data_IF_751738950018
#
_entry.id   IF_751738950018
#
_cell.length_a   1.000
_cell.length_b   1.000
_cell.length_c   1.000
_cell.angle_alpha   90.00
_cell.angle_beta   90.00
_cell.angle_gamma   90.00
#
_symmetry.space_group_name_H-M   'P 1'
#
loop_
_entity.id
_entity.type
_entity.pdbx_description
1 polymer ?
#
# COMPACT_ATOMS: atom_id res chain seq x y z
N UNK A 1 41.90 50.77 5.64
CA UNK A 1 40.89 49.52 4.44
C UNK A 1 40.03 48.74 4.95
N UNK A 2 39.01 49.28 5.95
CA UNK A 2 37.97 48.25 6.81
C UNK A 2 36.58 47.92 6.35
N UNK A 3 36.13 48.72 5.03
CA UNK A 3 34.82 48.88 4.80
C UNK A 3 34.44 47.95 3.82
N UNK A 4 35.24 46.73 3.77
CA UNK A 4 35.29 45.69 2.32
C UNK A 4 34.72 44.44 3.67
N UNK A 5 35.73 44.16 4.69
CA UNK A 5 35.28 43.59 5.55
C UNK A 5 33.50 43.15 6.29
N UNK A 6 32.75 44.52 6.38
CA UNK A 6 31.80 44.88 7.03
C UNK A 6 30.67 44.52 6.17
N UNK A 7 31.04 44.65 4.97
CA UNK A 7 29.72 44.77 3.42
C UNK A 7 29.69 42.80 3.48
N UNK A 8 31.05 42.33 3.06
CA UNK A 8 31.15 40.71 3.47
C UNK A 8 30.28 40.19 4.40
N UNK A 9 30.83 40.55 6.06
CA UNK A 9 29.61 39.72 6.81
C UNK A 9 28.33 40.02 6.82
N UNK A 10 27.27 41.18 6.36
CA UNK A 10 26.57 41.67 6.32
C UNK A 10 25.86 40.66 5.09
N UNK A 11 26.19 40.41 4.04
CA UNK A 11 25.52 39.55 3.39
C UNK A 11 25.69 38.23 3.42
N UNK A 12 26.48 37.57 4.46
CA UNK A 12 26.79 36.35 4.92
C UNK A 12 25.67 36.05 5.90
N UNK A 13 25.74 36.66 6.99
CA UNK A 13 24.37 37.06 7.59
C UNK A 13 22.94 36.64 7.23
N UNK A 14 23.08 38.00 6.01
CA UNK A 14 21.60 37.43 4.94
C UNK A 14 21.79 36.15 4.46
N UNK A 15 22.28 35.50 3.97
CA UNK A 15 22.59 34.25 3.32
C UNK A 15 22.45 33.07 4.13
N UNK A 16 22.83 33.17 5.63
CA UNK A 16 22.54 32.50 6.56
C UNK A 16 20.88 32.46 7.35
N UNK A 17 20.40 33.85 7.07
CA UNK A 17 19.28 33.76 7.24
C UNK A 17 17.94 33.34 6.60
N UNK A 18 18.22 33.40 5.13
CA UNK A 18 17.59 32.99 4.41
C UNK A 18 17.75 31.10 3.96
N UNK A 19 18.98 30.83 4.30
CA UNK A 19 19.52 29.43 4.65
C UNK A 19 18.49 28.61 5.21
N UNK A 20 18.49 29.13 6.77
CA UNK A 20 17.87 29.15 7.88
C UNK A 20 16.29 29.17 7.88
N UNK A 21 15.77 29.60 6.85
CA UNK A 21 14.28 30.21 6.70
C UNK A 21 13.82 29.30 6.34
N UNK A 22 14.31 28.79 4.45
CA UNK A 22 14.57 27.28 4.00
C UNK A 22 14.38 26.04 4.62
N UNK A 23 15.58 25.99 5.27
CA UNK A 23 15.68 24.83 6.04
C UNK A 23 14.57 24.33 7.02
N UNK A 24 14.29 25.41 7.63
CA UNK A 24 12.35 25.22 8.42
C UNK A 24 11.05 25.43 7.96
N UNK A 25 11.43 25.94 6.82
CA UNK A 25 10.56 25.67 5.81
C UNK A 25 10.42 24.54 5.42
N UNK A 26 11.05 23.65 4.97
CA UNK A 26 11.20 22.46 4.40
C UNK A 26 10.90 21.12 5.57
N UNK A 27 10.99 21.76 6.19
CA UNK A 27 10.86 20.68 7.72
C UNK A 27 9.13 20.83 8.17
N UNK A 28 8.88 22.30 8.07
CA UNK A 28 7.54 22.21 7.82
C UNK A 28 6.10 21.38 6.86
N UNK A 29 7.21 21.61 6.02
CA UNK A 29 6.46 20.76 4.54
C UNK A 29 6.36 19.00 4.80
N UNK A 30 7.78 18.73 5.18
CA UNK A 30 7.85 17.37 5.38
C UNK A 30 7.02 16.85 6.74
N UNK A 31 6.73 17.51 7.45
CA UNK A 31 6.07 17.19 8.60
C UNK A 31 4.38 17.02 8.61
N UNK A 32 4.14 18.64 7.53
CA UNK A 32 2.41 18.32 7.04
C UNK A 32 2.17 17.36 5.83
N UNK A 33 3.72 16.46 5.88
CA UNK A 33 2.85 15.63 4.72
C UNK A 33 2.60 16.02 3.84
N UNK A 34 2.97 17.12 2.81
CA UNK A 34 3.18 17.78 1.52
C UNK A 34 4.04 16.84 0.75
N UNK A 35 5.22 15.94 0.85
CA UNK A 35 5.28 14.80 -0.31
C UNK A 35 4.81 13.58 0.30
N UNK A 36 3.68 13.18 1.16
CA UNK A 36 3.33 12.16 1.44
C UNK A 36 2.38 11.41 0.15
N UNK A 37 2.47 10.35 -0.07
CA UNK A 37 1.78 9.78 -1.56
C UNK A 37 0.59 10.12 -1.40
N UNK A 38 -0.33 10.83 -2.01
CA UNK A 38 -1.86 10.46 -1.92
C UNK A 38 -2.62 9.81 -3.00
N UNK A 39 -3.44 9.25 -2.69
CA UNK A 39 -4.12 8.15 -3.38
C UNK A 39 -5.12 9.06 -4.52
N UNK A 40 -5.45 8.15 -5.52
CA UNK A 40 -6.11 8.58 -6.81
C UNK A 40 -7.59 9.21 -6.24
N UNK A 41 -7.68 10.60 -6.74
CA UNK A 41 -8.61 11.05 -6.16
C UNK A 41 -9.01 10.72 -4.77
N UNK A 42 -10.41 11.41 -4.83
CA UNK A 42 -11.27 11.71 -3.44
C UNK A 42 -11.33 10.08 -2.71
N UNK A 43 -12.35 10.12 -1.29
CA UNK A 43 -12.22 8.97 -0.67
C UNK A 43 -13.77 8.61 -1.28
N UNK A 44 -14.02 7.82 -1.59
CA UNK A 44 -15.47 7.11 -2.43
C UNK A 44 -15.99 6.52 -1.33
N UNK A 45 -15.19 5.48 -0.54
CA UNK A 45 -15.86 4.61 0.42
C UNK A 45 -15.07 4.05 1.12
N UNK A 46 -15.64 3.73 2.74
CA UNK A 46 -14.77 2.97 3.66
C UNK A 46 -15.79 1.71 4.50
N UNK A 47 -14.89 0.30 3.78
CA UNK A 47 -15.41 -0.40 4.50
C UNK A 47 -15.22 -0.65 5.84
N UNK A 48 -15.47 -1.52 6.61
CA UNK A 48 -14.95 -2.16 8.43
C UNK A 48 -14.98 -3.89 8.21
N UNK A 49 -14.48 -4.54 7.26
CA UNK A 49 -14.83 -6.18 7.30
C UNK A 49 -14.60 -6.74 8.48
N UNK A 50 -13.63 -6.65 9.36
CA UNK A 50 -13.31 -6.91 10.76
C UNK A 50 -12.51 -8.22 11.09
N UNK A 51 -12.66 -9.06 11.83
CA UNK A 51 -11.54 -9.93 12.29
C UNK A 51 -12.41 -10.83 11.81
N UNK A 52 -11.32 -12.03 10.46
CA UNK A 52 -12.00 -13.11 10.65
C UNK A 52 -10.52 -14.40 10.94
N UNK A 53 -10.79 -15.40 11.26
CA UNK A 53 -9.92 -16.52 11.73
C UNK A 53 -9.76 -17.77 10.50
N UNK A 54 -8.42 -17.87 10.68
CA UNK A 54 -8.02 -19.27 9.62
C UNK A 54 -8.03 -20.21 10.75
N UNK A 55 -9.11 -21.38 10.88
CA UNK A 55 -8.79 -22.65 11.89
C UNK A 55 -7.61 -23.31 12.10
N UNK A 56 -6.54 -23.16 10.83
CA UNK A 56 -5.37 -24.24 10.67
C UNK A 56 -4.65 -23.77 9.50
N UNK A 57 -4.05 -24.36 9.07
CA UNK A 57 -2.75 -24.08 7.74
C UNK A 57 -3.77 -24.04 6.57
N UNK A 58 -3.77 -23.16 5.78
CA UNK A 58 -4.37 -22.96 4.12
C UNK A 58 -4.69 -21.63 4.10
N UNK A 59 -5.32 -21.29 3.34
CA UNK A 59 -5.50 -20.16 2.82
C UNK A 59 -6.54 -19.76 2.94
N UNK A 60 -7.26 -18.37 2.63
CA UNK A 60 -8.42 -17.81 2.36
C UNK A 60 -8.92 -16.80 1.65
N UNK A 61 -9.62 -16.37 0.98
CA UNK A 61 -9.93 -15.10 0.15
C UNK A 61 -11.28 -14.81 0.28
N UNK A 62 -11.33 -13.30 0.96
CA UNK A 62 -13.09 -12.59 1.16
C UNK A 62 -13.28 -11.73 -0.19
N UNK A 63 -14.28 -12.20 -1.08
CA UNK A 63 -14.21 -11.36 -2.05
C UNK A 63 -14.51 -9.97 -1.39
N UNK A 64 -14.35 -8.67 -1.85
CA UNK A 64 -14.66 -7.50 -1.62
C UNK A 64 -15.46 -6.71 -2.64
N UNK A 65 -17.30 -6.40 -2.72
CA UNK A 65 -17.32 -5.43 -3.48
C UNK A 65 -17.18 -4.15 -3.92
N UNK A 66 -16.64 -3.83 -5.59
CA UNK A 66 -16.13 -2.93 -5.57
C UNK A 66 -17.64 -1.53 -5.64
N UNK A 67 -16.93 -0.53 -5.21
CA UNK A 67 -18.28 0.56 -4.76
C UNK A 67 -19.02 1.13 -6.25
N UNK A 68 -18.19 0.32 -7.35
CA UNK A 68 -18.76 0.69 -8.75
C UNK A 68 -19.31 -0.11 -9.57
N UNK A 69 -20.25 0.24 -10.48
CA UNK A 69 -20.80 -1.25 -11.56
C UNK A 69 -19.36 -1.20 -12.64
N UNK A 70 -19.97 -2.67 -12.82
CA UNK A 70 -18.14 -3.30 -14.07
C UNK A 70 -18.20 -1.90 -14.98
N UNK A 71 -19.51 -1.89 -15.72
CA UNK A 71 -19.49 -0.36 -16.79
C UNK A 71 -19.37 0.82 -16.49
N UNK A 72 -19.24 0.56 -15.18
CA UNK A 72 -18.59 2.42 -14.32
C UNK A 72 -17.08 2.49 -13.59
N UNK A 73 -16.08 1.34 -13.91
CA UNK A 73 -15.30 1.30 -12.89
C UNK A 73 -14.56 2.13 -13.83
N UNK A 74 -13.99 2.91 -12.56
CA UNK A 74 -12.89 4.24 -12.87
C UNK A 74 -11.51 3.73 -13.81
N UNK A 75 -11.05 4.56 -14.88
CA UNK A 75 -9.96 4.03 -15.57
C UNK A 75 -8.95 3.86 -14.45
N UNK A 76 -8.44 5.09 -13.55
CA UNK A 76 -7.66 5.06 -11.81
C UNK A 76 -8.50 5.05 -10.79
N UNK A 77 -8.25 4.09 -9.85
CA UNK A 77 -8.30 4.04 -8.55
C UNK A 77 -7.28 3.29 -7.80
N UNK A 78 -7.55 3.92 -6.45
CA UNK A 78 -6.78 3.35 -5.31
C UNK A 78 -7.71 2.55 -4.44
N UNK A 79 -7.00 1.74 -3.81
CA UNK A 79 -7.94 0.60 -2.44
C UNK A 79 -6.32 0.65 -1.56
N UNK A 80 -7.14 1.07 -0.49
CA UNK A 80 -5.94 1.32 0.60
C UNK A 80 -6.51 0.34 1.79
N UNK A 81 -5.78 -0.75 2.44
CA UNK A 81 -6.63 -1.88 3.57
C UNK A 81 -5.03 -1.14 4.93
N UNK A 82 -6.11 -1.19 5.64
CA UNK A 82 -5.48 -1.25 7.01
C UNK A 82 -5.78 -2.75 7.81
N UNK A 83 -4.99 -3.81 8.07
CA UNK A 83 -4.94 -4.82 8.90
C UNK A 83 -3.83 -5.42 9.41
N UNK A 84 -3.91 -5.98 10.40
CA UNK A 84 -3.08 -6.45 11.75
C UNK A 84 -3.44 -7.80 11.69
N UNK A 85 -2.50 -8.41 12.16
CA UNK A 85 -2.73 -9.92 12.62
C UNK A 85 -3.18 -9.75 14.36
N UNK A 86 -4.43 -10.53 14.49
CA UNK A 86 -5.16 -10.45 15.72
C UNK A 86 -4.53 -12.01 16.72
N UNK A 87 -3.25 -12.27 16.33
CA UNK A 87 -2.77 -13.32 17.38
C UNK A 87 -3.00 -14.82 16.60
N UNK A 88 -2.50 -15.50 17.75
CA UNK A 88 -2.33 -17.00 17.10
C UNK A 88 -0.97 -17.70 16.41
N UNK A 89 -1.09 -18.30 14.52
CA UNK A 89 0.53 -18.25 14.19
C UNK A 89 0.90 -17.41 13.49
N UNK A 90 2.28 -16.72 14.30
CA UNK A 90 3.03 -15.90 13.53
C UNK A 90 3.78 -15.86 12.29
N UNK A 91 3.77 -17.30 11.75
CA UNK A 91 4.11 -17.93 10.64
C UNK A 91 2.36 -18.09 9.45
N UNK A 92 2.20 -16.67 9.36
CA UNK A 92 1.05 -16.39 8.42
C UNK A 92 1.42 -15.13 7.52
N UNK A 93 0.63 -14.86 6.96
CA UNK A 93 0.53 -13.89 5.62
C UNK A 93 -1.23 -13.48 5.65
N UNK A 94 -1.06 -11.67 5.58
CA UNK A 94 -2.33 -11.12 5.44
C UNK A 94 -2.46 -10.50 3.90
N UNK A 95 -3.20 -10.01 3.58
CA UNK A 95 -3.23 -8.44 2.52
C UNK A 95 -4.64 -8.39 1.98
N UNK A 96 -3.93 -7.94 0.14
CA UNK A 96 -4.71 -7.43 -0.54
C UNK A 96 -4.92 -8.35 -1.82
N UNK A 97 -5.50 -8.74 -2.54
CA UNK A 97 -5.81 -9.28 -3.98
C UNK A 97 -6.60 -8.31 -4.97
N UNK A 98 -5.66 -8.47 -5.96
CA UNK A 98 -6.78 -8.07 -7.49
C UNK A 98 -7.04 -8.86 -8.52
N UNK A 99 -8.09 -9.33 -8.55
CA UNK A 99 -8.54 -10.18 -9.34
C UNK A 99 -9.21 -11.00 -8.66
N UNK A 100 -9.51 -12.39 -8.64
CA UNK A 100 -10.27 -13.80 -7.97
C UNK A 100 -9.15 -13.99 -7.67
N UNK A 101 -9.58 -15.21 -6.36
CA UNK A 101 -8.50 -15.84 -5.41
C UNK A 101 -8.06 -17.17 -6.36
N UNK A 102 -8.11 -17.31 -7.32
CA UNK A 102 -7.52 -18.40 -8.49
C UNK A 102 -6.66 -17.60 -9.50
N UNK A 103 -6.98 -16.15 -9.56
CA UNK A 103 -6.60 -15.50 -11.10
C UNK A 103 -6.43 -13.77 -10.49
N UNK A 104 -4.96 -13.38 -10.19
CA UNK A 104 -5.02 -12.12 -9.70
C UNK A 104 -3.77 -12.02 -9.16
N UNK A 105 -3.26 -10.36 -9.03
CA UNK A 105 -2.18 -9.90 -8.04
C UNK A 105 -2.55 -9.97 -7.16
N UNK A 106 -1.59 -10.47 -5.89
CA UNK A 106 -1.84 -10.82 -4.61
C UNK A 106 -0.31 -9.61 -4.16
N UNK A 107 -0.73 -9.21 -3.05
CA UNK A 107 0.07 -8.60 -2.00
C UNK A 107 -0.18 -8.88 -0.49
N UNK A 108 0.95 -9.33 -0.11
CA UNK A 108 0.82 -9.92 1.38
C UNK A 108 1.66 -9.23 2.24
N UNK A 109 2.00 -9.09 3.70
CA UNK A 109 2.73 -8.77 4.67
C UNK A 109 2.30 -9.93 5.63
N UNK A 110 3.40 -10.45 6.32
CA UNK A 110 3.25 -11.08 7.58
C UNK A 110 3.97 -10.23 8.83
N UNK A 111 3.33 -11.00 9.81
CA UNK A 111 3.88 -10.69 11.04
C UNK A 111 5.17 -10.38 11.37
N UNK A 112 6.01 -11.76 10.43
CA UNK A 112 7.31 -11.67 11.07
C UNK A 112 8.20 -10.50 10.04
N UNK A 113 7.70 -9.75 9.69
CA UNK A 113 8.21 -8.39 8.64
C UNK A 113 8.75 -8.20 7.55
N UNK A 114 7.81 -9.49 6.62
CA UNK A 114 7.99 -10.04 5.41
C UNK A 114 7.03 -9.57 4.81
N UNK A 115 7.54 -8.80 3.17
CA UNK A 115 6.11 -8.87 2.37
C UNK A 115 6.85 -9.90 0.58
N UNK A 116 5.57 -9.54 0.26
CA UNK A 116 5.84 -10.44 -0.83
C UNK A 116 4.55 -9.78 -2.31
N UNK A 117 4.67 -9.73 -2.95
CA UNK A 117 3.54 -9.82 -4.84
C UNK A 117 3.91 -10.53 -5.49
N UNK A 118 2.77 -11.70 -6.34
CA UNK A 118 2.57 -12.35 -7.13
C UNK A 118 1.20 -12.21 -7.49
N UNK A 119 1.23 -13.22 -8.77
CA UNK A 119 -0.12 -13.40 -9.41
C UNK A 119 -0.34 -14.92 -9.40
N UNK A 120 -1.12 -15.18 -9.17
CA UNK A 120 -1.73 -16.44 -9.14
C UNK A 120 -2.65 -16.65 -10.47
N UNK A 121 -2.97 -17.61 -11.12
CA UNK A 121 -2.87 -18.61 -12.17
C UNK A 121 -4.28 -19.53 -12.22
N UNK A 122 -5.28 -19.98 -12.14
CA UNK A 122 -5.76 -21.22 -11.57
C UNK A 122 -5.43 -22.47 -11.85
N UNK A 123 -4.92 -22.73 -13.19
CA UNK A 123 -4.03 -23.54 -13.64
C UNK A 123 -2.49 -23.73 -13.04
N UNK A 124 -1.66 -22.83 -12.62
CA UNK A 124 -0.70 -22.58 -13.03
C UNK A 124 0.15 -22.31 -11.61
N UNK A 125 1.50 -22.61 -11.65
CA UNK A 125 2.36 -22.14 -10.54
C UNK A 125 2.10 -20.64 -10.24
N UNK A 126 2.27 -19.68 -8.72
CA UNK A 126 2.46 -18.65 -8.51
C UNK A 126 3.93 -18.21 -9.42
N UNK A 127 3.58 -17.09 -10.01
CA UNK A 127 4.72 -16.26 -10.09
C UNK A 127 4.96 -15.08 -9.61
N UNK A 128 6.32 -15.21 -8.57
CA UNK A 128 6.59 -14.07 -7.31
C UNK A 128 7.21 -12.88 -8.30
N UNK A 129 6.30 -12.32 -8.72
CA UNK A 129 7.01 -10.58 -8.98
C UNK A 129 8.29 -10.56 -7.79
N UNK A 130 7.54 -10.43 -6.86
CA UNK A 130 8.45 -9.94 -5.07
C UNK A 130 8.18 -11.47 -3.95
N UNK A 131 9.34 -12.17 -4.14
CA UNK A 131 8.61 -13.38 -3.46
C UNK A 131 9.34 -12.54 -2.22
N UNK A 132 8.63 -13.58 -0.85
CA UNK A 132 8.32 -13.37 0.40
C UNK A 132 10.14 -12.93 1.19
N UNK A 133 10.28 -11.13 1.83
CA UNK A 133 11.52 -10.90 1.37
C UNK A 133 11.34 -10.11 3.04
N UNK A 134 12.20 -10.01 3.69
CA UNK A 134 11.95 -9.16 5.01
C UNK A 134 11.90 -7.82 4.63
N UNK A 135 10.91 -6.72 4.73
CA UNK A 135 10.47 -5.46 4.40
C UNK A 135 10.61 -4.42 5.30
N UNK A 136 11.99 -3.32 5.85
CA UNK A 136 11.84 -2.72 6.92
C UNK A 136 10.67 -1.89 6.92
N UNK A 137 9.70 -1.42 6.01
CA UNK A 137 8.71 -0.81 6.89
C UNK A 137 7.70 -1.72 7.48
N UNK A 138 7.50 -2.83 6.93
CA UNK A 138 6.60 -3.73 7.35
C UNK A 138 6.35 -3.75 9.13
N UNK A 139 5.34 -3.36 9.77
CA UNK A 139 5.63 -3.55 11.34
C UNK A 139 5.21 -4.67 11.57
N UNK A 140 5.86 -5.72 12.35
CA UNK A 140 5.50 -6.60 12.64
C UNK A 140 4.88 -6.65 14.09
N UNK A 141 4.79 -7.98 14.35
CA UNK A 141 3.72 -8.71 15.32
C UNK A 141 2.02 -8.56 14.57
N UNK A 142 1.44 -7.78 15.95
CA UNK A 142 0.15 -7.15 16.12
C UNK A 142 0.08 -5.77 15.55
N UNK A 143 1.02 -5.18 15.43
CA UNK A 143 0.92 -3.53 15.22
C UNK A 143 0.11 -3.78 13.15
N UNK A 144 -0.76 -2.71 13.03
CA UNK A 144 -1.65 -2.76 11.80
C UNK A 144 -0.63 -2.33 10.47
N UNK A 145 -0.77 -2.51 9.19
CA UNK A 145 -0.06 -2.45 8.35
C UNK A 145 -0.77 -1.70 7.20
N UNK A 146 -0.85 -0.83 6.79
CA UNK A 146 -1.19 -0.21 5.41
C UNK A 146 -0.73 -1.12 4.08
N UNK A 147 -1.55 -1.53 3.20
CA UNK A 147 -1.22 -2.20 2.03
C UNK A 147 -2.18 -0.95 0.71
N UNK A 148 -1.74 -0.27 -0.22
CA UNK A 148 -1.76 0.63 -0.77
C UNK A 148 -1.70 0.18 -2.57
N UNK A 149 -2.49 -0.21 -2.98
CA UNK A 149 -2.23 -0.33 -4.36
C UNK A 149 -3.17 0.83 -5.14
N UNK A 150 -2.44 1.45 -6.34
CA UNK A 150 -2.69 2.47 -7.42
C UNK A 150 -3.54 1.28 -8.57
N UNK A 151 -4.14 1.53 -8.98
CA UNK A 151 -4.71 0.83 -10.48
C UNK A 151 -4.95 1.66 -11.56
N UNK A 152 -3.99 1.40 -12.52
CA UNK A 152 -4.71 2.51 -14.06
C UNK A 152 -4.93 1.00 -14.81
N UNK A 153 -5.78 1.25 -15.65
CA UNK A 153 -6.10 0.84 -16.66
C UNK A 153 -5.40 0.72 -17.56
N UNK A 154 -4.63 0.14 -18.60
CA UNK A 154 -3.97 -0.01 -20.01
C UNK A 154 -5.35 -0.76 -21.27
N UNK A 155 -4.57 -0.29 -22.26
CA UNK A 155 -5.19 -1.38 -23.07
C UNK A 155 -5.13 -2.70 -23.25
N UNK A 156 -4.36 -3.36 -22.32
CA UNK A 156 -3.36 -4.61 -22.29
C UNK A 156 -3.88 -5.50 -20.59
N UNK A 157 -3.97 -4.53 -19.93
CA UNK A 157 -4.67 -4.54 -18.36
C UNK A 157 -4.30 -3.92 -17.39
N UNK A 158 -3.62 -3.93 -16.48
CA UNK A 158 -3.32 -2.71 -15.67
C UNK A 158 -1.57 -2.61 -15.41
N UNK A 159 -1.72 -1.23 -14.67
CA UNK A 159 -0.53 -0.83 -14.24
C UNK A 159 -0.69 -0.45 -12.58
N UNK A 160 -0.31 -1.14 -12.16
CA UNK A 160 -0.05 -1.25 -10.96
C UNK A 160 1.06 -0.83 -9.77
N UNK A 161 0.78 -0.19 -9.14
CA UNK A 161 2.01 0.56 -8.02
C UNK A 161 1.26 0.05 -6.04
N UNK A 162 2.27 -0.58 -5.88
CA UNK A 162 2.03 -1.27 -4.61
C UNK A 162 3.15 -0.50 -3.64
N UNK A 163 2.24 0.11 -2.57
CA UNK A 163 2.73 0.47 -1.35
C UNK A 163 2.72 -0.42 -0.43
N UNK A 164 3.48 -0.39 0.75
CA UNK A 164 3.43 -0.72 2.28
C UNK A 164 3.85 0.40 3.49
N UNK A 165 2.48 0.68 4.05
CA UNK A 165 2.98 2.17 5.27
C UNK A 165 3.17 3.03 4.47
N UNK A 166 2.89 3.46 3.16
CA UNK A 166 3.24 4.90 2.55
C UNK A 166 3.89 4.68 1.46
N UNK A 167 5.16 3.45 1.58
CA UNK A 167 6.03 3.60 1.39
C UNK A 167 6.00 2.54 -0.44
N UNK A 168 7.26 2.77 -1.14
CA UNK A 168 6.74 1.87 -2.61
C UNK A 168 7.27 0.81 -2.42
N UNK A 169 6.65 0.11 -2.39
CA UNK A 169 7.83 -1.65 -2.33
C UNK A 169 7.99 -2.26 -3.86
N UNK A 170 6.71 -2.41 -4.87
CA UNK A 170 6.31 -2.76 -5.94
C UNK A 170 5.72 -1.83 -7.30
N UNK A 171 6.29 -2.29 -8.48
CA UNK A 171 5.29 -1.14 -9.58
C UNK A 171 5.42 -2.48 -10.99
N UNK A 172 4.29 -2.59 -11.41
CA UNK A 172 4.61 -3.37 -12.62
C UNK A 172 3.43 -2.77 -13.16
N UNK A 173 3.24 -4.41 -14.36
CA UNK A 173 2.01 -4.29 -15.36
C UNK A 173 2.17 -5.39 -15.27
N UNK A 174 0.18 -6.07 -15.03
CA UNK A 174 -0.52 -7.00 -14.77
C UNK A 174 -1.66 -7.49 -16.23
N UNK A 175 -1.63 -8.35 -17.22
CA UNK A 175 -2.32 -8.40 -18.02
C UNK A 175 -3.51 -8.98 -18.11
N UNK A 176 -4.09 -9.27 -16.56
CA UNK A 176 -5.53 -9.22 -15.93
C UNK A 176 -5.64 -7.70 -15.67
N UNK A 177 -6.96 -7.38 -16.08
CA UNK A 177 -7.66 -6.35 -15.28
C UNK A 177 -8.28 -7.23 -14.28
N UNK A 178 -8.32 -6.22 -13.04
CA UNK A 178 -8.93 -6.40 -11.98
C UNK A 178 -10.68 -6.02 -11.70
N UNK A 179 -11.68 -7.63 -11.64
CA UNK A 179 -12.52 -7.53 -11.81
C UNK A 179 -12.85 -7.47 -10.67
N UNK A 180 -12.54 -7.60 -9.40
CA UNK A 180 -12.25 -8.25 -8.50
C UNK A 180 -11.28 -7.35 -7.45
N UNK A 181 -11.64 -7.31 -5.70
CA UNK A 181 -10.88 -7.11 -4.94
C UNK A 181 -11.34 -8.16 -4.01
N UNK A 182 -10.08 -8.95 -3.31
CA UNK A 182 -10.38 -9.28 -2.34
C UNK A 182 -9.15 -9.11 -1.20
N UNK A 183 -9.43 -9.70 0.29
CA UNK A 183 -8.49 -9.74 1.12
C UNK A 183 -8.24 -11.46 1.29
N UNK A 184 -7.09 -11.31 1.39
CA UNK A 184 -6.45 -12.58 1.43
C UNK A 184 -5.85 -13.33 2.89
N UNK A 185 -5.66 -14.38 3.28
CA UNK A 185 -5.34 -14.35 4.08
C UNK A 185 -4.80 -16.04 4.11
N UNK A 186 -3.19 -16.14 4.94
CA UNK A 186 -2.56 -17.39 5.11
C UNK A 186 -2.37 -18.09 6.52
N UNK A 187 -2.29 -18.95 6.87
CA UNK A 187 -1.64 -19.48 7.52
C UNK A 187 -0.45 -20.73 7.21
N UNK A 188 0.66 -20.81 8.18
CA UNK A 188 1.16 -21.96 7.50
C UNK A 188 1.40 -23.27 8.46
N UNK A 189 0.83 -23.02 9.32
CA UNK A 189 0.46 -23.98 10.66
C UNK A 189 -0.83 -24.37 11.43
N UNK A 190 -0.53 -23.11 12.76
CA UNK A 190 -1.76 -23.01 13.23
C UNK A 190 -3.16 -22.12 13.21
N UNK A 191 -3.70 -21.99 14.29
CA UNK A 191 -5.07 -20.89 13.72
C UNK A 191 -4.21 -19.96 14.31
N UNK A 192 -5.08 -18.75 13.32
CA UNK A 192 -4.70 -17.45 13.43
C UNK A 192 -5.82 -17.06 13.08
N UNK A 193 -5.89 -15.73 13.65
CA UNK A 193 -6.78 -14.09 13.70
C UNK A 193 -6.34 -13.24 12.81
N UNK A 194 -6.88 -12.55 12.05
CA UNK A 194 -6.73 -11.57 11.06
C UNK A 194 -7.84 -10.66 11.39
N UNK A 195 -6.94 -9.05 12.18
CA UNK A 195 -8.09 -8.23 11.71
C UNK A 195 -7.84 -7.52 10.76
N UNK A 196 -8.76 -7.41 9.66
CA UNK A 196 -8.78 -6.47 8.55
C UNK A 196 -9.82 -4.92 9.02
N UNK A 197 -9.03 -3.67 9.21
CA UNK A 197 -9.92 -2.54 10.12
C UNK A 197 -10.68 -1.95 9.11
N UNK A 198 -10.14 -1.08 7.80
CA UNK A 198 -10.67 -0.88 7.19
C UNK A 198 -10.19 -1.24 5.60
N UNK A 199 -10.96 -0.92 4.42
CA UNK A 199 -10.93 -1.28 3.40
C UNK A 199 -11.86 0.12 2.50
N UNK A 200 -10.51 1.12 1.70
CA UNK A 200 -10.95 1.89 1.37
C UNK A 200 -10.52 2.90 0.15
N UNK A 201 -11.42 2.76 -0.77
CA UNK A 201 -11.76 3.14 -2.12
C UNK A 201 -11.81 4.52 -1.98
N UNK A 202 -10.42 5.01 -3.68
CA UNK A 202 -10.50 6.52 -3.97
C UNK A 202 -10.44 6.23 -5.28
N UNK A 203 -11.22 7.01 -6.11
CA UNK A 203 -10.96 7.18 -7.46
C UNK A 203 -11.22 8.50 -8.04
N UNK A 204 -10.26 8.87 -9.04
CA UNK A 204 -10.09 9.99 -10.11
C UNK A 204 -11.94 10.26 -10.10
N UNK A 205 -12.39 11.29 -10.17
CA UNK A 205 -13.68 11.94 -11.91
C UNK A 205 -12.85 11.41 -13.00
N UNK A 206 -13.52 10.50 -13.69
CA UNK A 206 -13.77 10.22 -15.22
C UNK A 206 -13.60 11.73 -15.85
N UNK A 207 -12.37 11.90 -16.50
CA UNK A 207 -12.16 13.29 -17.29
C UNK A 207 -12.38 12.72 -18.68
#
# INVERSE_FOLDING_TARGET
MPERDQRAGRHLRRGAIVLAALVVLAVVLIAAGTFDPQPLGPLWRTDRPGRHELPGAGETFIPQPAPWSPEETPQRFSVRLTAANAGGEPDSGYGLALGNGANGLFVAVSPLGYAAVWEAQRDGAAEYSRPWQVWPHVRPGQEANELWLDVAQTPRGAAITVRINRELFWQGEIATLPGQVGLWGQSFGGLVGIDFQTLEWFAAPDS
#
